data_IF_288131748091
#
_entry.id   IF_288131748091
#
_cell.length_a   1.000
_cell.length_b   1.000
_cell.length_c   1.000
_cell.angle_alpha   90.00
_cell.angle_beta   90.00
_cell.angle_gamma   90.00
#
_symmetry.space_group_name_H-M   'P 1'
#
loop_
_entity.id
_entity.type
_entity.pdbx_description
1 polymer ?
#
# COMPACT_ATOMS: atom_id res chain seq x y z
N UNK A 1 -29.06 -47.32 -48.99
CA UNK A 1 -28.30 -45.89 -48.13
C UNK A 1 -27.78 -44.80 -48.82
N UNK A 2 -28.95 -43.52 -48.52
CA UNK A 2 -28.60 -42.35 -49.34
C UNK A 2 -28.42 -41.43 -48.40
N UNK A 3 -27.20 -40.81 -48.30
CA UNK A 3 -26.40 -39.95 -47.30
C UNK A 3 -26.83 -38.24 -47.84
N UNK A 4 -28.03 -37.66 -47.15
CA UNK A 4 -28.02 -36.45 -46.97
C UNK A 4 -27.06 -35.38 -47.18
N UNK A 5 -26.60 -34.37 -47.67
CA UNK A 5 -25.84 -33.61 -47.53
C UNK A 5 -26.34 -32.61 -46.62
N UNK A 6 -25.81 -32.39 -45.42
CA UNK A 6 -26.46 -30.96 -44.86
C UNK A 6 -25.97 -29.93 -45.22
N UNK A 7 -26.63 -28.26 -44.75
CA UNK A 7 -26.57 -27.12 -45.05
C UNK A 7 -24.92 -26.86 -44.76
N UNK A 8 -24.25 -26.48 -45.71
CA UNK A 8 -23.10 -25.81 -45.74
C UNK A 8 -23.64 -24.29 -45.48
N UNK A 9 -23.73 -23.65 -44.04
CA UNK A 9 -22.91 -22.74 -43.42
C UNK A 9 -22.22 -21.93 -44.31
N UNK A 10 -21.90 -20.90 -44.87
CA UNK A 10 -21.18 -19.74 -45.37
C UNK A 10 -21.01 -18.99 -43.98
N UNK A 11 -19.77 -18.85 -43.57
CA UNK A 11 -19.28 -18.02 -42.76
C UNK A 11 -19.42 -16.79 -42.79
N UNK A 12 -19.96 -15.61 -42.49
CA UNK A 12 -20.11 -14.31 -43.04
C UNK A 12 -18.63 -13.89 -43.63
N UNK A 13 -18.32 -12.98 -44.43
CA UNK A 13 -16.52 -12.32 -44.49
C UNK A 13 -16.42 -11.59 -43.03
N UNK A 14 -15.16 -11.81 -42.86
CA UNK A 14 -14.76 -11.10 -41.85
C UNK A 14 -15.33 -9.83 -42.11
N UNK A 15 -16.35 -8.52 -41.51
CA UNK A 15 -16.26 -7.11 -41.18
C UNK A 15 -15.08 -6.98 -41.09
N UNK A 16 -14.18 -6.33 -41.96
CA UNK A 16 -13.39 -5.45 -41.69
C UNK A 16 -13.44 -4.70 -40.26
N UNK A 17 -12.96 -4.57 -39.62
CA UNK A 17 -13.26 -3.75 -38.38
C UNK A 17 -12.28 -2.82 -38.89
N UNK A 18 -12.56 -1.61 -39.29
CA UNK A 18 -11.94 -0.23 -38.99
C UNK A 18 -11.15 0.21 -37.42
N UNK A 19 -10.06 -1.11 -37.58
CA UNK A 19 -9.00 -0.76 -36.30
C UNK A 19 -8.12 0.03 -37.39
N UNK A 20 -8.54 1.79 -36.55
CA UNK A 20 -7.14 2.51 -37.36
C UNK A 20 -5.74 2.26 -36.65
N UNK A 21 -4.97 2.73 -37.62
CA UNK A 21 -3.11 2.18 -37.48
C UNK A 21 -2.87 2.22 -35.89
N UNK A 22 -3.49 2.76 -35.14
CA UNK A 22 -3.23 3.34 -33.76
C UNK A 22 -3.07 1.89 -32.81
N UNK A 23 -2.47 0.87 -32.78
CA UNK A 23 -2.53 -0.14 -31.83
C UNK A 23 -1.62 0.54 -30.99
N UNK A 24 -1.73 0.86 -29.61
CA UNK A 24 -1.18 1.46 -28.61
C UNK A 24 -0.43 0.33 -28.38
N UNK A 25 0.74 0.29 -27.89
CA UNK A 25 1.04 -1.27 -27.15
C UNK A 25 1.61 -0.72 -25.91
N UNK A 26 1.46 -1.73 -25.19
CA UNK A 26 1.82 -1.45 -23.71
C UNK A 26 2.57 -2.67 -23.83
N UNK A 27 3.76 -1.79 -22.65
CA UNK A 27 4.58 -2.70 -21.96
C UNK A 27 4.38 -2.88 -20.73
N UNK A 28 4.43 -4.15 -20.37
CA UNK A 28 4.75 -4.36 -18.98
C UNK A 28 6.00 -5.35 -18.60
N UNK A 29 6.73 -4.71 -17.40
CA UNK A 29 7.70 -5.54 -16.79
C UNK A 29 7.22 -6.72 -15.53
N UNK A 30 7.43 -7.81 -16.14
CA UNK A 30 6.99 -8.68 -14.63
C UNK A 30 8.43 -9.03 -13.90
N UNK A 31 8.80 -9.11 -12.62
CA UNK A 31 10.18 -9.19 -11.85
C UNK A 31 9.51 -10.15 -10.41
N UNK A 32 10.20 -11.11 -10.80
CA UNK A 32 10.40 -11.98 -9.70
C UNK A 32 11.91 -11.71 -8.51
N UNK A 33 10.94 -11.13 -7.55
CA UNK A 33 12.27 -10.92 -6.27
C UNK A 33 11.82 -11.63 -4.95
N UNK A 34 13.41 -11.62 -4.20
CA UNK A 34 13.22 -11.99 -2.88
C UNK A 34 12.79 -10.42 -2.35
N UNK A 35 11.59 -10.62 -1.47
CA UNK A 35 11.12 -10.02 -0.49
C UNK A 35 10.45 -10.03 0.96
N UNK A 36 10.04 -8.99 1.60
CA UNK A 36 9.18 -8.78 2.92
C UNK A 36 8.21 -7.50 2.48
N UNK A 37 7.08 -8.02 2.74
CA UNK A 37 5.54 -7.49 2.80
C UNK A 37 5.47 -6.54 3.96
N UNK A 38 5.45 -5.55 3.96
CA UNK A 38 5.19 -4.32 5.09
C UNK A 38 4.35 -3.62 4.67
N UNK A 39 3.51 -3.19 5.56
CA UNK A 39 2.20 -1.93 5.89
C UNK A 39 2.81 -0.84 5.29
N UNK A 40 1.98 -0.10 4.19
CA UNK A 40 2.89 0.97 3.72
C UNK A 40 2.61 2.62 4.18
N UNK A 41 1.79 2.29 5.65
CA UNK A 41 1.43 3.58 6.31
C UNK A 41 2.81 3.19 7.37
N UNK A 42 2.91 1.80 8.25
CA UNK A 42 4.00 2.10 8.98
C UNK A 42 5.08 2.16 8.38
N UNK A 43 5.79 1.71 7.22
CA UNK A 43 6.59 1.97 6.42
C UNK A 43 7.09 3.13 6.37
N UNK A 44 5.90 4.02 5.67
CA UNK A 44 6.13 5.78 5.49
C UNK A 44 6.54 6.26 6.65
N UNK A 45 5.48 6.01 7.23
CA UNK A 45 5.65 6.95 8.96
C UNK A 45 6.88 6.63 9.21
N UNK A 46 7.65 5.55 9.71
CA UNK A 46 8.88 5.25 10.47
C UNK A 46 9.84 5.50 10.09
N UNK A 47 9.90 5.76 8.17
CA UNK A 47 11.21 6.08 7.18
C UNK A 47 11.04 7.76 7.54
N UNK A 48 9.64 8.00 7.44
CA UNK A 48 9.99 9.63 7.62
C UNK A 48 10.28 10.48 8.84
N UNK A 49 10.16 9.55 9.90
CA UNK A 49 10.73 10.16 11.40
C UNK A 49 11.98 9.75 11.11
N UNK A 50 12.77 8.53 11.17
CA UNK A 50 13.83 8.10 10.94
C UNK A 50 14.76 9.35 10.21
N UNK A 51 14.25 9.24 9.10
CA UNK A 51 15.20 10.44 8.16
C UNK A 51 15.05 11.80 8.95
N UNK A 52 13.79 12.22 9.93
CA UNK A 52 13.67 13.65 9.95
C UNK A 52 15.05 13.11 11.79
N UNK A 53 14.75 11.98 12.28
CA UNK A 53 15.58 12.02 13.19
C UNK A 53 17.56 12.18 12.81
N UNK A 54 17.63 11.95 11.97
CA UNK A 54 18.92 11.18 11.58
C UNK A 54 19.94 12.43 11.70
N UNK A 55 19.46 14.02 11.46
CA UNK A 55 20.59 14.79 11.96
C UNK A 55 20.50 14.57 13.70
N UNK A 56 20.04 14.38 14.30
CA UNK A 56 19.57 14.70 15.65
C UNK A 56 20.47 13.39 16.53
N UNK A 57 19.95 12.21 15.92
CA UNK A 57 21.08 10.75 16.23
C UNK A 57 22.84 11.20 16.06
N UNK A 58 22.73 11.70 14.54
CA UNK A 58 24.27 11.95 14.34
C UNK A 58 24.86 12.99 15.38
N UNK A 59 24.04 14.00 15.21
CA UNK A 59 24.69 14.95 16.53
C UNK A 59 25.05 14.27 17.82
N UNK A 60 24.02 13.83 18.20
CA UNK A 60 23.95 13.14 19.65
C UNK A 60 25.22 11.98 19.53
N UNK A 61 25.44 11.05 18.75
CA UNK A 61 26.29 9.89 18.51
C UNK A 61 27.96 10.56 18.56
N UNK A 62 28.14 12.22 17.95
CA UNK A 62 29.06 12.78 17.58
C UNK A 62 29.84 13.09 19.41
N UNK A 63 28.96 13.82 19.88
CA UNK A 63 28.55 14.19 20.81
C UNK A 63 29.28 12.98 22.20
N UNK A 64 28.56 12.33 21.92
CA UNK A 64 29.04 10.83 22.80
C UNK A 64 30.46 10.86 22.22
N UNK A 65 30.31 10.24 21.22
CA UNK A 65 31.95 9.65 20.99
C UNK A 65 32.88 10.67 21.00
N UNK A 66 32.89 11.60 20.94
CA UNK A 66 33.81 12.76 20.62
C UNK A 66 34.08 13.62 21.69
N UNK A 67 32.89 13.71 22.62
CA UNK A 67 32.86 14.80 23.89
C UNK A 67 34.00 14.42 24.70
N UNK A 68 34.70 15.61 24.86
CA UNK A 68 35.96 15.91 25.82
C UNK A 68 35.62 16.65 27.23
N UNK A 69 36.27 16.78 28.31
CA UNK A 69 36.47 17.87 29.21
C UNK A 69 35.25 17.60 30.53
N UNK A 70 35.31 18.23 31.29
CA UNK A 70 34.57 17.90 33.04
C UNK A 70 33.13 17.95 32.18
N UNK A 71 33.00 18.81 31.91
CA UNK A 71 31.37 18.89 31.33
C UNK A 71 30.44 18.13 30.39
N UNK A 72 31.87 17.06 29.51
CA UNK A 72 31.03 16.41 28.71
C UNK A 72 30.38 15.03 29.41
N UNK A 73 29.17 15.20 29.99
CA UNK A 73 28.53 14.20 30.43
C UNK A 73 27.56 13.61 29.32
N UNK A 74 27.64 13.54 28.47
CA UNK A 74 27.09 12.72 27.33
C UNK A 74 27.67 11.73 26.98
N UNK A 75 29.45 12.08 26.75
CA UNK A 75 30.17 10.96 26.74
C UNK A 75 30.60 9.69 27.99
N UNK A 76 30.10 10.15 28.71
CA UNK A 76 30.30 9.42 30.23
C UNK A 76 28.88 8.28 29.84
N UNK A 77 27.87 8.77 29.12
CA UNK A 77 26.58 7.47 29.10
C UNK A 77 26.78 5.88 28.70
N UNK A 78 26.78 5.04 29.61
CA UNK A 78 26.84 3.63 29.00
C UNK A 78 26.08 3.89 27.55
N UNK A 79 26.53 3.31 26.89
CA UNK A 79 25.82 2.40 25.46
C UNK A 79 24.49 2.31 25.45
N UNK A 80 24.09 1.29 26.07
CA UNK A 80 22.43 0.90 26.86
C UNK A 80 21.90 2.48 26.79
N UNK A 81 22.13 3.44 27.67
CA UNK A 81 21.40 4.72 27.94
C UNK A 81 21.39 5.65 26.20
N UNK A 82 22.36 5.66 25.59
CA UNK A 82 22.38 6.17 24.31
C UNK A 82 21.09 5.44 23.47
N UNK A 83 21.46 3.60 23.35
CA UNK A 83 20.20 3.46 22.87
C UNK A 83 19.20 3.53 23.01
N UNK A 84 18.73 3.36 24.53
CA UNK A 84 17.33 3.89 25.03
C UNK A 84 16.67 5.11 24.63
N UNK A 85 17.80 5.91 24.55
CA UNK A 85 17.66 7.50 24.22
C UNK A 85 17.29 7.70 22.37
N UNK A 86 17.92 7.17 21.96
CA UNK A 86 17.60 6.74 20.66
C UNK A 86 16.08 6.18 20.04
N UNK A 87 15.99 5.19 20.84
CA UNK A 87 14.63 4.26 21.01
C UNK A 87 13.38 4.73 21.16
N UNK A 88 13.71 6.00 22.49
CA UNK A 88 12.64 6.67 22.89
C UNK A 88 12.11 8.02 21.63
N UNK A 89 13.44 8.51 21.55
CA UNK A 89 13.10 9.83 20.05
C UNK A 89 12.25 9.07 18.90
N UNK A 90 12.54 8.15 18.23
CA UNK A 90 11.95 7.65 17.55
C UNK A 90 10.58 7.06 17.85
N UNK A 91 10.28 6.41 18.90
CA UNK A 91 8.68 6.09 18.96
C UNK A 91 8.01 7.57 19.16
N UNK A 92 8.42 8.39 19.58
CA UNK A 92 7.51 9.73 19.96
C UNK A 92 7.79 10.38 18.60
N UNK A 93 8.94 10.39 18.05
CA UNK A 93 8.39 11.21 16.39
C UNK A 93 7.46 9.97 15.40
N UNK A 94 7.54 8.59 15.76
CA UNK A 94 6.47 7.76 14.86
C UNK A 94 4.99 8.00 14.96
N UNK A 95 4.71 8.29 16.61
CA UNK A 95 3.09 8.28 16.49
C UNK A 95 2.77 9.38 15.67
N UNK A 96 2.96 10.75 15.49
CA UNK A 96 2.06 11.63 14.97
C UNK A 96 2.70 11.28 13.25
N UNK A 97 3.25 10.78 12.58
CA UNK A 97 3.84 10.78 11.50
C UNK A 97 2.70 9.36 11.09
N UNK A 98 2.39 8.19 12.03
CA UNK A 98 1.84 7.22 12.21
C UNK A 98 0.26 7.62 11.70
N UNK A 99 -0.40 7.89 12.41
CA UNK A 99 -1.49 9.18 12.17
C UNK A 99 -1.90 10.00 11.09
N UNK A 100 -0.66 10.79 10.58
CA UNK A 100 -1.00 11.27 8.99
C UNK A 100 -0.91 10.59 7.90
N UNK A 101 -0.27 9.25 7.67
CA UNK A 101 -0.10 8.52 7.27
C UNK A 101 -1.41 7.16 7.02
N UNK A 102 -1.74 7.13 8.13
CA UNK A 102 -2.90 6.60 8.20
C UNK A 102 -4.43 7.23 7.68
N UNK A 103 -4.55 8.62 7.98
CA UNK A 103 -5.45 9.42 7.64
C UNK A 103 -5.21 9.29 5.97
N UNK A 104 -4.15 9.74 5.41
CA UNK A 104 -3.99 9.58 4.12
C UNK A 104 -4.06 8.42 3.61
N UNK A 105 -3.79 7.37 3.82
CA UNK A 105 -4.24 5.37 3.89
C UNK A 105 -5.46 5.77 3.36
N UNK A 106 -6.55 5.93 4.50
CA UNK A 106 -7.58 5.69 5.04
C UNK A 106 -8.60 6.54 3.56
N UNK A 107 -8.34 7.67 3.42
CA UNK A 107 -8.77 8.70 2.31
C UNK A 107 -8.65 7.74 1.03
N UNK A 108 -7.26 7.12 0.76
CA UNK A 108 -6.80 6.59 -0.54
C UNK A 108 -7.33 5.66 -1.24
N UNK A 109 -7.69 4.52 0.23
CA UNK A 109 -8.54 3.06 0.30
C UNK A 109 -10.24 3.14 0.19
N UNK A 110 -10.60 4.67 0.36
CA UNK A 110 -12.01 4.78 0.79
C UNK A 110 -12.47 3.92 1.85
N UNK A 111 -11.62 3.98 2.58
CA UNK A 111 -11.91 3.63 4.12
C UNK A 111 -12.32 5.28 5.15
N UNK A 112 -11.95 6.58 4.50
CA UNK A 112 -12.39 6.88 5.31
C UNK A 112 -13.63 7.40 5.48
N UNK A 113 -14.18 7.79 7.14
CA UNK A 113 -15.21 8.19 6.98
C UNK A 113 -15.44 9.97 6.40
N UNK A 114 -16.82 10.20 6.05
CA UNK A 114 -17.21 11.37 5.72
C UNK A 114 -17.00 12.53 6.78
N UNK A 115 -16.96 12.23 8.19
CA UNK A 115 -16.74 13.14 8.78
C UNK A 115 -15.37 13.53 8.89
N UNK A 116 -14.49 12.45 8.74
CA UNK A 116 -12.99 13.43 8.26
C UNK A 116 -13.05 14.17 7.61
N UNK A 117 -13.72 14.77 5.95
CA UNK A 117 -13.64 15.57 5.07
C UNK A 117 -14.69 16.80 4.98
N UNK A 118 -15.03 16.81 6.14
CA UNK A 118 -16.27 17.67 6.26
C UNK A 118 -15.09 19.17 7.38
N UNK A 119 -15.65 20.34 6.76
CA UNK A 119 -15.15 21.74 7.36
C UNK A 119 -15.33 21.43 9.23
N UNK A 120 -14.69 22.10 10.18
CA UNK A 120 -14.69 21.92 11.16
C UNK A 120 -16.06 22.15 11.73
N UNK A 121 -16.65 23.55 11.14
CA UNK A 121 -17.88 23.72 11.53
C UNK A 121 -19.47 23.35 11.36
N UNK A 122 -18.87 22.30 10.67
CA UNK A 122 -20.11 20.91 10.43
C UNK A 122 -19.94 19.49 11.19
N UNK A 123 -18.23 19.47 11.94
CA UNK A 123 -18.62 17.96 12.54
C UNK A 123 -18.48 18.25 13.84
N UNK A 124 -18.89 19.27 14.39
CA UNK A 124 -19.87 18.80 15.76
C UNK A 124 -20.89 18.51 15.47
N UNK A 125 -21.64 19.36 14.49
CA UNK A 125 -23.61 19.02 14.03
C UNK A 125 -23.59 17.37 13.79
N UNK A 126 -22.33 16.79 12.60
CA UNK A 126 -22.64 15.72 11.97
C UNK A 126 -22.02 14.78 12.96
N UNK A 127 -21.14 14.73 13.69
CA UNK A 127 -20.37 13.38 15.17
C UNK A 127 -21.64 13.53 16.13
N UNK A 128 -22.41 14.92 16.22
CA UNK A 128 -23.23 14.56 17.11
C UNK A 128 -24.81 13.36 16.53
N UNK A 129 -24.89 13.77 15.02
CA UNK A 129 -25.56 12.17 14.10
C UNK A 129 -25.18 11.27 14.23
N UNK A 130 -23.85 11.23 14.20
CA UNK A 130 -22.92 9.97 14.24
C UNK A 130 -22.79 9.20 15.01
N UNK A 131 -22.50 9.77 16.22
CA UNK A 131 -21.96 8.89 17.25
C UNK A 131 -22.93 8.52 18.32
N UNK A 132 -24.40 9.13 17.93
CA UNK A 132 -26.23 8.92 18.23
C UNK A 132 -26.42 7.68 17.20
N UNK A 133 -25.78 7.21 16.13
CA UNK A 133 -25.79 5.99 15.56
C UNK A 133 -27.65 5.80 14.89
N UNK A 134 -27.69 5.41 14.38
CA UNK A 134 -29.28 4.56 13.75
C UNK A 134 -30.34 3.74 15.01
N UNK A 135 -28.73 3.12 15.87
CA UNK A 135 -29.57 1.93 16.51
C UNK A 135 -29.37 2.63 17.89
N UNK A 136 -29.16 3.81 18.58
CA UNK A 136 -29.58 4.69 19.77
C UNK A 136 -30.49 4.99 19.46
N UNK A 137 -31.40 4.27 19.50
CA UNK A 137 -32.60 4.63 20.49
C UNK A 137 -32.72 5.24 21.71
N UNK A 138 -32.58 6.69 22.09
CA UNK A 138 -32.73 7.58 22.68
C UNK A 138 -34.10 8.13 22.42
N UNK A 139 -34.75 7.72 21.50
CA UNK A 139 -36.11 7.00 21.26
C UNK A 139 -37.13 6.34 22.39
N UNK A 140 -36.88 6.64 23.70
CA UNK A 140 -37.69 6.19 25.06
C UNK A 140 -38.58 5.25 24.11
N UNK A 141 -39.50 4.80 24.57
CA UNK A 141 -40.80 3.84 23.48
C UNK A 141 -41.89 4.67 23.14
N UNK A 142 -41.80 6.37 23.59
CA UNK A 142 -42.36 7.06 23.12
C UNK A 142 -42.05 7.78 22.02
N UNK A 143 -41.16 7.43 21.66
CA UNK A 143 -40.54 8.44 20.28
C UNK A 143 -41.20 7.69 18.99
N UNK A 144 -42.02 8.41 18.08
CA UNK A 144 -43.15 7.77 16.98
C UNK A 144 -41.87 7.81 15.99
N UNK A 145 -41.41 5.95 15.89
CA UNK A 145 -40.34 5.71 14.82
C UNK A 145 -40.13 6.66 13.58
N UNK A 146 -41.03 7.44 12.92
CA UNK A 146 -41.06 8.86 12.14
C UNK A 146 -40.13 9.50 11.78
N UNK A 147 -39.71 10.30 13.08
CA UNK A 147 -38.72 10.89 13.32
C UNK A 147 -36.99 10.43 13.54
N UNK A 148 -36.71 9.37 13.76
CA UNK A 148 -35.50 8.52 13.78
C UNK A 148 -35.59 8.14 12.73
N UNK A 149 -36.67 7.18 11.73
CA UNK A 149 -36.30 7.50 10.69
C UNK A 149 -35.88 8.23 9.64
N UNK A 150 -36.92 9.17 9.81
CA UNK A 150 -36.34 10.49 8.94
C UNK A 150 -35.06 11.63 9.51
N UNK A 151 -34.38 11.47 10.24
CA UNK A 151 -32.77 11.56 10.43
C UNK A 151 -32.12 10.88 9.46
N UNK A 152 -32.43 9.34 9.81
CA UNK A 152 -31.10 8.92 8.71
C UNK A 152 -31.48 8.55 7.14
N UNK A 153 -32.99 9.02 7.29
CA UNK A 153 -33.66 9.22 5.19
C UNK A 153 -33.16 10.17 4.98
N UNK A 154 -33.17 11.43 6.26
CA UNK A 154 -32.33 12.71 5.60
C UNK A 154 -30.66 12.52 5.36
N UNK A 155 -30.38 12.39 6.27
CA UNK A 155 -28.46 11.91 6.15
C UNK A 155 -28.70 10.77 5.21
N UNK A 156 -28.92 10.04 5.02
CA UNK A 156 -29.02 9.51 3.37
C UNK A 156 -29.44 9.75 2.78
N UNK A 157 -30.64 10.80 2.15
CA UNK A 157 -30.78 11.75 1.01
C UNK A 157 -30.09 13.31 1.43
N UNK A 158 -29.07 13.01 1.99
CA UNK A 158 -28.12 14.42 2.32
C UNK A 158 -26.86 13.72 1.73
N UNK A 159 -26.40 12.88 1.98
CA UNK A 159 -25.45 12.02 1.77
C UNK A 159 -25.23 11.63 0.33
N UNK A 160 -26.60 11.21 -0.41
CA UNK A 160 -27.41 11.05 -1.30
C UNK A 160 -27.16 12.32 -1.68
N UNK A 161 -27.91 13.79 -1.44
CA UNK A 161 -27.85 14.69 -2.24
C UNK A 161 -26.23 15.53 -2.29
N UNK A 162 -25.44 14.84 -1.77
CA UNK A 162 -24.56 15.51 -1.77
C UNK A 162 -23.81 14.03 -3.09
N UNK A 163 -24.35 13.15 -2.82
CA UNK A 163 -23.56 11.82 -3.86
C UNK A 163 -24.06 12.33 -5.48
N UNK A 164 -25.30 12.47 -5.69
CA UNK A 164 -26.34 13.04 -6.63
C UNK A 164 -25.53 13.99 -7.50
N UNK A 165 -24.74 14.59 -6.53
CA UNK A 165 -23.62 15.42 -7.41
C UNK A 165 -22.48 14.90 -8.00
N UNK A 166 -21.96 14.76 -8.75
CA UNK A 166 -20.40 14.75 -8.84
C UNK A 166 -19.23 15.57 -7.75
N UNK A 167 -19.83 16.28 -6.69
CA UNK A 167 -18.83 16.74 -6.01
C UNK A 167 -18.48 16.24 -4.84
N UNK A 168 -18.78 14.57 -4.09
CA UNK A 168 -17.75 14.14 -3.27
C UNK A 168 -16.62 13.68 -4.50
N UNK A 169 -16.82 13.84 -5.30
CA UNK A 169 -15.56 13.33 -6.46
C UNK A 169 -14.53 14.77 -6.45
N UNK A 170 -15.18 15.91 -6.37
CA UNK A 170 -14.81 17.20 -6.05
C UNK A 170 -14.73 17.81 -5.22
N UNK A 171 -15.04 17.19 -3.74
CA UNK A 171 -14.30 18.08 -2.44
C UNK A 171 -13.04 17.72 -2.64
N UNK A 172 -12.26 19.01 -3.49
CA UNK A 172 -10.81 19.43 -3.53
C UNK A 172 -9.68 18.53 -2.69
N UNK A 173 -10.55 18.64 -0.71
CA UNK A 173 -9.61 18.69 -0.36
C UNK A 173 -9.41 16.65 0.18
N UNK A 174 -10.49 15.47 -0.87
CA UNK A 174 -10.43 14.47 -0.28
C UNK A 174 -9.12 13.86 -1.68
N UNK A 175 -9.64 14.56 -3.04
CA UNK A 175 -9.42 14.40 -4.33
C UNK A 175 -7.32 14.60 -4.11
N UNK A 176 -7.15 15.62 -2.98
CA UNK A 176 -6.20 16.37 -2.84
C UNK A 176 -5.25 15.14 -1.57
N UNK A 177 -5.78 14.73 -0.96
CA UNK A 177 -5.39 13.74 0.12
C UNK A 177 -5.05 12.09 -0.87
N UNK A 178 -5.72 12.11 -1.44
CA UNK A 178 -5.40 10.55 -2.36
C UNK A 178 -4.41 10.86 -3.28
N UNK A 179 -4.31 12.35 -4.22
CA UNK A 179 -3.79 12.62 -4.68
C UNK A 179 -1.93 12.90 -3.80
N UNK A 180 -2.40 13.41 -3.15
CA UNK A 180 -0.75 13.22 -1.61
C UNK A 180 -0.41 12.03 -1.50
N UNK A 181 -1.06 10.99 -1.30
CA UNK A 181 -1.08 9.97 -0.57
C UNK A 181 -0.10 8.88 -2.46
N UNK A 182 -0.90 9.03 -3.71
CA UNK A 182 -0.07 8.84 -4.94
C UNK A 182 1.31 9.45 -4.96
N UNK A 183 1.34 10.66 -5.00
CA UNK A 183 2.29 11.64 -4.99
C UNK A 183 3.50 11.17 -4.15
N UNK A 184 2.62 10.43 -2.87
CA UNK A 184 4.48 9.51 -2.23
C UNK A 184 5.07 8.30 -2.90
N UNK A 185 4.56 7.66 -3.95
CA UNK A 185 4.50 6.10 -4.45
C UNK A 185 5.24 6.70 -5.90
N UNK A 186 4.60 7.15 -6.46
CA UNK A 186 4.66 6.85 -8.25
C UNK A 186 5.83 8.32 -9.03
N UNK A 187 6.56 7.79 -9.50
CA UNK A 187 7.67 8.72 -10.16
C UNK A 187 7.39 9.55 -11.41
N UNK A 188 6.55 8.51 -12.31
CA UNK A 188 6.80 9.03 -13.77
C UNK A 188 5.99 10.22 -14.24
N UNK A 189 5.01 10.47 -13.81
CA UNK A 189 4.06 11.90 -14.29
C UNK A 189 4.58 13.24 -13.96
N UNK A 190 5.14 13.35 -13.07
CA UNK A 190 4.99 14.28 -12.33
C UNK A 190 6.30 15.46 -12.32
N UNK A 191 7.36 14.97 -12.51
CA UNK A 191 8.69 15.71 -12.91
C UNK A 191 8.91 16.15 -11.43
N UNK A 192 8.46 15.91 -10.36
CA UNK A 192 8.58 16.00 -8.91
C UNK A 192 9.29 14.95 -7.94
N UNK A 193 10.32 15.26 -7.03
CA UNK A 193 11.12 14.54 -6.27
C UNK A 193 9.65 13.41 -5.58
N UNK A 194 9.64 12.38 -5.19
CA UNK A 194 8.52 11.51 -4.60
C UNK A 194 9.22 10.93 -3.53
N UNK A 195 8.89 10.92 -2.64
CA UNK A 195 9.27 10.72 -1.02
C UNK A 195 10.30 9.09 -0.86
N UNK A 196 9.49 8.38 -1.81
CA UNK A 196 10.32 7.20 -1.81
C UNK A 196 11.55 6.75 -2.84
N UNK A 197 11.14 7.77 -3.61
CA UNK A 197 12.43 7.58 -4.26
C UNK A 197 13.51 8.37 -4.19
N UNK A 198 13.16 9.65 -3.67
CA UNK A 198 14.55 10.86 -3.36
C UNK A 198 14.70 9.77 -2.05
N UNK A 199 14.65 9.04 -1.08
CA UNK A 199 15.36 8.72 -0.31
C UNK A 199 15.67 6.95 -0.54
N UNK A 200 15.40 6.44 -1.78
CA UNK A 200 15.31 5.27 -2.19
C UNK A 200 17.16 5.05 -1.97
N UNK A 201 18.10 5.91 -2.23
CA UNK A 201 19.62 5.68 -1.55
C UNK A 201 20.15 5.84 -0.43
N UNK A 202 19.15 5.98 0.11
CA UNK A 202 19.57 6.24 1.86
C UNK A 202 18.77 5.26 2.12
N UNK A 203 17.90 4.68 1.55
CA UNK A 203 17.75 3.37 2.67
C UNK A 203 18.43 1.94 2.08
N UNK A 204 18.75 2.01 0.69
CA UNK A 204 20.35 1.33 -0.09
C UNK A 204 21.76 1.35 1.29
N UNK A 205 21.77 2.37 1.17
CA UNK A 205 23.14 2.77 1.54
C UNK A 205 23.35 2.18 3.31
N UNK A 206 21.94 2.68 4.04
CA UNK A 206 21.77 2.00 5.90
C UNK A 206 21.23 1.16 5.85
N UNK A 207 20.67 0.54 4.84
CA UNK A 207 19.86 -0.99 5.46
C UNK A 207 20.33 -2.11 4.31
N UNK A 208 21.11 -1.83 3.20
CA UNK A 208 21.33 -2.97 2.26
C UNK A 208 20.29 -3.53 1.25
N UNK A 209 18.88 -2.43 1.58
CA UNK A 209 17.40 -3.03 0.85
C UNK A 209 17.24 -1.68 0.19
N UNK A 210 16.34 -2.35 -0.76
CA UNK A 210 15.29 -1.05 -1.60
C UNK A 210 13.63 -1.29 -1.09
N UNK A 211 13.14 -0.53 -1.67
CA UNK A 211 11.63 -0.11 -1.73
C UNK A 211 11.11 -0.87 -3.11
N UNK A 212 9.86 -1.51 -3.02
CA UNK A 212 9.41 -1.47 -4.07
C UNK A 212 7.93 -1.35 -3.58
N UNK A 213 7.18 -0.44 -4.31
CA UNK A 213 5.50 0.19 -4.25
C UNK A 213 4.57 -0.01 -5.39
N UNK A 214 3.29 -0.58 -5.27
CA UNK A 214 2.66 -0.48 -6.66
C UNK A 214 1.36 -0.27 -5.46
N UNK A 215 0.63 0.76 -6.50
CA UNK A 215 -1.11 0.84 -6.33
C UNK A 215 -1.34 -0.62 -7.23
N UNK A 216 -2.85 -1.07 -6.44
CA UNK A 216 -3.41 -1.94 -6.93
C UNK A 216 -4.95 -1.44 -6.80
N UNK A 217 -5.50 -2.16 -7.89
CA UNK A 217 -7.40 -1.73 -7.65
C UNK A 217 -7.77 -2.93 -7.84
N UNK A 218 -8.33 -3.15 -6.84
CA UNK A 218 -10.07 -4.48 -6.66
C UNK A 218 -11.15 -4.11 -7.10
N UNK A 219 -11.93 -4.64 -8.22
CA UNK A 219 -13.08 -5.02 -8.22
C UNK A 219 -14.15 -5.85 -6.88
N UNK A 220 -14.36 -4.90 -5.74
CA UNK A 220 -15.04 -5.20 -4.64
C UNK A 220 -16.27 -4.24 -4.64
N UNK A 221 -17.30 -5.06 -4.54
CA UNK A 221 -18.15 -4.05 -4.44
C UNK A 221 -18.43 -3.37 -2.80
N UNK A 222 -18.03 -2.22 -2.91
CA UNK A 222 -17.56 -1.55 -1.38
C UNK A 222 -19.67 -1.12 -1.08
N UNK A 223 -19.87 -1.49 -0.04
CA UNK A 223 -21.02 -0.49 1.02
C UNK A 223 -21.65 0.56 0.16
N UNK A 224 -20.67 1.44 -0.18
CA UNK A 224 -21.11 3.16 -0.76
C UNK A 224 -20.78 3.39 -1.98
N UNK A 225 -21.44 2.02 -2.96
CA UNK A 225 -20.94 2.16 -4.29
C UNK A 225 -20.44 1.01 -5.21
N UNK A 226 -20.49 1.42 -6.76
CA UNK A 226 -19.14 0.40 -7.20
C UNK A 226 -17.73 1.34 -7.70
N UNK A 227 -17.42 1.57 -6.20
CA UNK A 227 -15.85 2.16 -5.86
C UNK A 227 -15.35 0.80 -5.94
N UNK A 228 -13.69 0.79 -6.82
CA UNK A 228 -12.57 0.18 -6.72
C UNK A 228 -11.73 0.35 -5.47
N UNK A 229 -11.60 -1.02 -4.43
CA UNK A 229 -10.83 -0.44 -3.54
C UNK A 229 -9.66 -0.62 -3.74
N UNK A 230 -9.06 0.31 -3.76
CA UNK A 230 -7.44 0.62 -3.92
C UNK A 230 -6.44 0.17 -2.39
N UNK A 231 -5.57 -0.45 -2.97
CA UNK A 231 -4.63 -0.51 -1.57
C UNK A 231 -3.05 -0.20 -1.90
N UNK A 232 -1.98 -0.25 -1.48
CA UNK A 232 -0.51 -0.30 -1.83
C UNK A 232 -0.58 -0.86 -0.93
N UNK A 233 0.67 -1.89 -2.13
CA UNK A 233 1.50 -3.01 -1.53
C UNK A 233 2.74 -2.65 -1.82
N UNK A 234 3.24 -2.70 -0.57
CA UNK A 234 4.82 -2.35 -0.36
C UNK A 234 5.50 -3.55 0.13
N UNK A 235 7.19 -3.38 -0.57
CA UNK A 235 7.71 -4.68 -0.06
C UNK A 235 9.10 -3.90 0.16
N UNK A 236 9.71 -4.60 1.17
CA UNK A 236 11.42 -4.28 0.84
C UNK A 236 11.84 -5.55 0.74
N UNK A 237 12.77 -5.28 -0.47
CA UNK A 237 13.43 -6.11 -1.33
C UNK A 237 15.19 -6.17 -1.32
N UNK A 238 16.18 -7.27 -1.65
CA UNK A 238 17.50 -6.78 -1.60
C UNK A 238 17.75 -6.15 -3.39
N UNK A 239 18.13 -5.21 -3.30
CA UNK A 239 18.39 -4.13 -4.50
C UNK A 239 19.77 -4.86 -5.63
N UNK A 240 20.40 -6.37 -5.60
CA UNK A 240 20.90 -6.75 -6.41
C UNK A 240 20.03 -7.90 -7.63
N UNK A 241 20.69 -7.02 -9.21
CA UNK A 241 20.19 -7.67 -10.03
C UNK A 241 19.66 -9.51 -10.08
N UNK A 242 20.61 -9.69 -9.80
CA UNK A 242 21.09 -11.42 -9.40
C UNK A 242 20.34 -12.14 -8.59
N UNK A 243 19.44 -11.39 -8.00
CA UNK A 243 17.82 -11.60 -7.58
C UNK A 243 16.55 -11.43 -7.51
N UNK A 244 16.66 -10.85 -9.52
CA UNK A 244 15.55 -10.05 -9.97
C UNK A 244 16.04 -11.46 -11.30
N UNK A 245 14.56 -11.53 -11.67
CA UNK A 245 14.28 -11.90 -12.78
C UNK A 245 13.21 -11.02 -13.63
N UNK A 246 13.63 -9.73 -14.90
CA UNK A 246 12.63 -9.71 -15.39
C UNK A 246 12.57 -9.60 -16.51
N UNK A 247 11.11 -9.63 -17.37
CA UNK A 247 10.55 -9.82 -18.55
C UNK A 247 9.42 -8.82 -18.96
N UNK A 248 10.12 -8.54 -20.28
CA UNK A 248 8.85 -7.29 -20.71
C UNK A 248 7.63 -8.45 -21.37
N UNK A 249 6.96 -7.72 -21.05
CA UNK A 249 5.78 -8.23 -21.74
C UNK A 249 4.76 -7.07 -22.60
N UNK A 250 4.97 -7.75 -23.94
CA UNK A 250 4.27 -6.76 -25.09
C UNK A 250 2.74 -7.34 -24.74
N UNK A 251 1.97 -6.06 -24.31
CA UNK A 251 0.38 -6.50 -24.03
C UNK A 251 -0.44 -5.62 -25.53
N UNK A 252 -0.09 -6.71 -26.29
CA UNK A 252 -1.15 -6.12 -27.60
C UNK A 252 -2.37 -6.59 -26.89
N UNK A 253 -3.54 -5.75 -27.33
CA UNK A 253 -4.45 -6.01 -27.17
C UNK A 253 -5.11 -5.59 -25.19
N UNK A 254 -4.67 -4.70 -24.75
CA UNK A 254 -5.17 -4.69 -23.14
C UNK A 254 -6.11 -3.05 -23.41
N UNK A 255 -6.45 -2.69 -24.23
CA UNK A 255 -7.17 -1.66 -24.59
C UNK A 255 -9.14 -2.29 -23.59
N UNK A 256 -8.89 -3.63 -23.61
CA UNK A 256 -9.90 -3.89 -23.34
C UNK A 256 -9.87 -4.56 -21.63
N UNK A 257 -8.57 -4.99 -21.47
CA UNK A 257 -8.64 -5.45 -19.49
C UNK A 257 -9.16 -4.42 -19.07
N UNK A 258 -9.43 -2.76 -18.95
CA UNK A 258 -10.19 -1.90 -18.44
C UNK A 258 -11.38 -2.09 -18.40
N UNK A 259 -11.89 -3.14 -18.75
CA UNK A 259 -13.47 -3.02 -19.27
C UNK A 259 -14.10 -4.82 -19.36
N UNK A 260 -12.83 -5.43 -18.72
CA UNK A 260 -13.47 -7.15 -18.27
C UNK A 260 -14.29 -6.80 -17.14
N UNK A 261 -15.24 -7.38 -17.35
CA UNK A 261 -16.71 -7.66 -16.06
C UNK A 261 -15.93 -9.02 -15.43
N UNK A 262 -16.74 -8.87 -14.51
CA UNK A 262 -15.93 -9.79 -12.66
C UNK A 262 -15.34 -11.00 -12.98
N UNK A 263 -15.57 -12.08 -14.26
CA UNK A 263 -15.42 -13.22 -14.79
C UNK A 263 -14.42 -13.64 -15.57
N UNK A 264 -13.66 -12.90 -16.21
CA UNK A 264 -12.83 -13.38 -17.27
C UNK A 264 -11.11 -12.97 -16.48
N UNK A 265 -10.63 -14.37 -16.72
CA UNK A 265 -9.28 -15.04 -16.08
C UNK A 265 -8.46 -15.02 -17.34
N UNK A 266 -7.17 -14.09 -17.12
CA UNK A 266 -6.48 -14.06 -18.16
C UNK A 266 -4.86 -14.74 -17.59
N UNK A 267 -4.83 -15.72 -18.72
CA UNK A 267 -3.99 -16.63 -18.16
C UNK A 267 -2.62 -16.48 -19.07
N UNK A 268 -1.32 -15.74 -19.05
CA UNK A 268 -0.18 -15.89 -19.47
C UNK A 268 0.83 -17.45 -19.19
N UNK A 269 1.26 -18.53 -20.13
CA UNK A 269 2.13 -19.03 -20.29
C UNK A 269 3.05 -18.63 -20.39
N UNK A 270 4.87 -18.78 -19.83
CA UNK A 270 5.76 -18.22 -19.59
C UNK A 270 6.71 -19.12 -19.20
N UNK A 271 7.54 -19.63 -19.57
CA UNK A 271 9.23 -20.11 -18.48
C UNK A 271 9.57 -18.80 -17.91
N UNK A 272 9.57 -18.86 -16.88
CA UNK A 272 10.51 -18.21 -15.45
C UNK A 272 11.76 -18.59 -15.25
N UNK A 273 12.54 -17.74 -15.41
CA UNK A 273 13.87 -17.97 -14.56
C UNK A 273 13.77 -17.72 -13.07
N UNK A 274 13.62 -18.41 -12.39
CA UNK A 274 13.35 -18.41 -10.92
C UNK A 274 14.82 -17.65 -9.96
N UNK A 275 14.89 -16.55 -9.28
CA UNK A 275 16.29 -16.22 -8.99
C UNK A 275 17.10 -16.98 -8.15
N UNK A 276 17.98 -17.18 -7.96
CA UNK A 276 18.65 -18.04 -7.07
C UNK A 276 18.29 -17.24 -5.86
N UNK A 277 18.49 -18.37 -4.88
CA UNK A 277 18.11 -18.63 -3.26
C UNK A 277 18.55 -17.34 -2.89
N UNK A 278 18.53 -16.35 -1.87
CA UNK A 278 19.59 -15.02 -1.80
C UNK A 278 20.48 -15.83 -0.19
N UNK A 279 21.89 -15.41 -0.07
CA UNK A 279 22.70 -15.86 0.90
C UNK A 279 22.15 -15.32 2.09
N UNK A 280 22.67 -16.40 2.98
CA UNK A 280 22.33 -16.10 4.62
C UNK A 280 22.56 -14.33 5.03
N UNK A 281 23.49 -13.89 3.97
CA UNK A 281 24.00 -12.74 4.80
C UNK A 281 23.39 -11.64 4.27
N UNK A 282 22.63 -11.65 3.11
CA UNK A 282 21.70 -11.26 2.23
C UNK A 282 20.20 -10.87 3.47
N UNK A 283 19.62 -12.46 3.72
CA UNK A 283 18.86 -12.45 4.52
C UNK A 283 18.68 -12.12 5.53
N UNK A 284 19.56 -11.66 6.32
CA UNK A 284 20.07 -10.85 7.86
C UNK A 284 20.12 -9.58 7.19
N UNK A 285 20.09 -9.09 6.03
CA UNK A 285 19.45 -7.20 6.19
C UNK A 285 17.91 -7.44 6.61
N UNK A 286 16.83 -7.93 6.16
CA UNK A 286 15.63 -7.83 6.49
C UNK A 286 15.53 -7.96 7.95
N UNK A 287 15.75 -8.81 8.70
CA UNK A 287 15.89 -8.11 10.34
C UNK A 287 16.07 -7.16 11.19
N UNK A 288 17.15 -7.27 10.52
CA UNK A 288 17.98 -5.58 10.83
C UNK A 288 17.19 -4.35 10.60
N UNK A 289 16.89 -4.44 8.99
CA UNK A 289 16.42 -2.73 8.63
C UNK A 289 14.99 -2.93 9.27
N UNK A 290 14.20 -3.94 9.78
CA UNK A 290 13.22 -3.77 10.22
C UNK A 290 13.06 -4.12 11.93
N UNK A 291 14.01 -4.15 12.36
CA UNK A 291 14.24 -3.41 13.76
C UNK A 291 14.39 -2.02 14.00
N UNK A 292 15.81 -1.65 12.89
CA UNK A 292 15.63 -0.65 12.60
C UNK A 292 14.71 0.60 12.62
N UNK A 293 14.02 0.42 11.88
CA UNK A 293 12.86 1.03 11.46
C UNK A 293 11.83 0.22 12.29
N UNK A 294 11.46 0.01 13.22
CA UNK A 294 10.03 -0.76 13.77
C UNK A 294 9.13 -1.19 12.75
N UNK A 295 9.77 -2.10 11.94
CA UNK A 295 8.58 -2.60 10.97
C UNK A 295 8.29 -3.81 11.42
N UNK A 296 6.58 -4.40 11.16
CA UNK A 296 6.06 -5.46 11.19
C UNK A 296 6.16 -6.29 9.38
N UNK A 297 6.38 -7.32 9.85
CA UNK A 297 5.93 -8.33 7.98
C UNK A 297 4.72 -8.57 8.47
N UNK A 298 4.02 -7.86 7.29
CA UNK A 298 2.86 -8.72 6.58
C UNK A 298 2.90 -9.94 6.23
N UNK A 299 2.98 -10.81 7.46
CA UNK A 299 2.14 -12.25 7.22
C UNK A 299 1.38 -12.12 6.38
N UNK A 300 0.91 -12.00 4.95
CA UNK A 300 -0.02 -12.54 4.16
C UNK A 300 -0.40 -13.83 4.58
N UNK A 301 -1.80 -14.22 4.99
CA UNK A 301 -2.22 -15.35 5.43
C UNK A 301 -1.87 -16.37 3.83
N UNK A 302 -1.22 -17.90 4.18
CA UNK A 302 -0.99 -18.38 3.05
C UNK A 302 -1.71 -18.57 2.19
N UNK A 303 -1.35 -18.14 0.66
CA UNK A 303 -1.78 -17.67 -0.79
C UNK A 303 -1.87 -19.47 -1.03
N UNK A 304 -2.04 -19.96 -0.70
CA UNK A 304 -1.97 -21.52 -1.46
C UNK A 304 -0.64 -21.75 -1.86
N UNK A 305 0.46 -22.16 -0.97
CA UNK A 305 1.30 -22.89 -1.01
C UNK A 305 0.88 -24.36 -0.89
N UNK A 306 0.96 -25.06 -2.42
CA UNK A 306 0.88 -26.43 -2.41
C UNK A 306 1.76 -26.44 -1.84
N UNK A 307 1.99 -27.67 -0.80
CA UNK A 307 2.86 -28.31 -0.23
C UNK A 307 3.01 -28.06 1.26
N UNK A 308 1.96 -28.98 1.91
CA UNK A 308 2.31 -29.83 3.35
C UNK A 308 2.91 -29.39 4.11
N UNK A 309 1.88 -29.21 5.51
CA UNK A 309 2.22 -28.88 6.90
C UNK A 309 2.31 -27.66 7.51
N UNK A 310 2.08 -26.94 8.42
CA UNK A 310 1.34 -27.76 9.41
C UNK A 310 1.17 -26.20 10.23
N UNK A 311 -0.06 -26.75 11.16
CA UNK A 311 0.20 -25.70 12.76
C UNK A 311 -0.26 -24.52 13.08
N UNK A 312 -1.40 -23.99 13.28
CA UNK A 312 -1.52 -22.73 13.77
C UNK A 312 -1.25 -22.66 15.68
N UNK A 313 -0.92 -21.69 15.93
CA UNK A 313 -0.33 -21.52 17.29
C UNK A 313 -0.93 -20.32 17.79
N UNK A 314 -1.88 -19.85 18.98
CA UNK A 314 -2.61 -18.60 18.97
C UNK A 314 -2.07 -18.49 20.38
N UNK A 315 -1.28 -16.92 20.65
CA UNK A 315 -1.01 -16.71 21.56
C UNK A 315 -1.31 -15.61 21.77
N UNK A 316 -2.26 -14.89 22.27
CA UNK A 316 -2.80 -13.38 22.72
C UNK A 316 -1.95 -12.67 23.53
N UNK A 317 -1.66 -11.09 23.11
CA UNK A 317 -0.80 -10.16 23.32
C UNK A 317 -0.85 -9.63 24.81
N UNK A 318 0.16 -10.00 25.68
CA UNK A 318 0.13 -8.87 26.57
C UNK A 318 1.74 -8.62 26.59
N UNK A 319 1.47 -7.02 27.44
CA UNK A 319 2.29 -6.13 27.30
C UNK A 319 3.60 -6.03 27.54
N UNK A 320 4.73 -7.01 26.90
CA UNK A 320 6.10 -6.97 27.14
C UNK A 320 6.74 -7.08 25.31
N UNK A 321 6.46 -5.47 25.23
CA UNK A 321 6.73 -5.53 23.65
C UNK A 321 8.40 -5.48 23.55
N UNK A 322 9.68 -5.39 24.29
CA UNK A 322 10.62 -5.53 23.73
C UNK A 322 11.06 -6.48 23.40
N UNK A 323 10.91 -8.04 24.11
CA UNK A 323 11.12 -9.21 23.96
C UNK A 323 10.65 -9.94 23.03
N UNK A 324 8.97 -10.17 22.97
CA UNK A 324 8.01 -10.53 21.64
C UNK A 324 8.61 -9.79 20.55
N UNK A 325 8.77 -8.53 20.31
CA UNK A 325 9.12 -8.34 18.93
C UNK A 325 10.79 -8.61 18.57
N UNK A 326 11.86 -8.81 19.59
CA UNK A 326 12.73 -9.36 19.24
C UNK A 326 12.89 -11.03 18.55
N UNK A 327 11.47 -11.78 19.08
CA UNK A 327 11.45 -13.27 19.06
C UNK A 327 11.06 -13.07 17.75
N UNK A 328 9.99 -12.39 17.28
CA UNK A 328 8.95 -12.00 16.16
C UNK A 328 10.02 -11.54 14.82
N UNK A 329 11.11 -11.12 15.12
CA UNK A 329 11.83 -10.46 14.03
C UNK A 329 12.83 -11.60 13.69
N UNK A 330 13.01 -12.52 14.19
CA UNK A 330 14.22 -13.80 13.92
C UNK A 330 13.76 -14.59 13.27
N UNK A 331 12.38 -14.53 13.24
CA UNK A 331 11.34 -15.61 12.52
C UNK A 331 11.61 -15.04 10.83
N UNK A 332 11.78 -13.80 10.63
CA UNK A 332 11.43 -12.98 9.22
C UNK A 332 12.17 -13.89 7.83
N UNK A 333 11.30 -14.25 7.36
CA UNK A 333 12.12 -14.61 6.12
C UNK A 333 11.68 -14.16 4.85
N UNK A 334 12.65 -13.95 3.52
CA UNK A 334 11.61 -12.95 2.82
C UNK A 334 11.57 -13.94 1.55
N UNK A 335 10.21 -14.00 1.21
CA UNK A 335 9.21 -14.93 0.19
C UNK A 335 9.60 -14.46 -1.71
N UNK A 336 9.45 -15.02 -2.32
CA UNK A 336 9.87 -14.97 -3.86
C UNK A 336 8.37 -14.40 -4.28
N UNK A 337 8.22 -12.86 -4.18
CA UNK A 337 6.68 -11.90 -4.88
C UNK A 337 7.35 -12.15 -6.18
N UNK A 338 6.04 -11.73 -7.40
CA UNK A 338 6.17 -11.87 -8.51
C UNK A 338 5.75 -10.35 -8.29
N UNK A 339 6.26 -9.53 -9.12
CA UNK A 339 5.96 -8.02 -9.18
C UNK A 339 5.78 -7.17 -10.63
N UNK A 340 4.72 -7.20 -10.80
CA UNK A 340 4.08 -6.27 -12.74
C UNK A 340 4.20 -4.65 -12.50
N UNK A 341 5.01 -4.64 -13.28
CA UNK A 341 5.26 -2.89 -13.44
C UNK A 341 4.90 -2.26 -14.33
N UNK A 342 4.02 -2.14 -14.92
CA UNK A 342 3.68 -1.10 -16.52
C UNK A 342 4.86 -0.11 -16.66
N UNK A 343 5.36 -0.28 -18.13
CA UNK A 343 6.30 0.50 -18.74
C UNK A 343 5.96 1.50 -19.50
N UNK A 344 5.72 2.55 -18.95
CA UNK A 344 4.82 3.92 -20.08
C UNK A 344 4.48 3.37 -21.06
N UNK A 345 3.53 4.10 -21.66
CA UNK A 345 3.49 4.01 -22.88
C UNK A 345 4.37 4.69 -23.95
N UNK A 346 5.11 3.72 -24.64
CA UNK A 346 6.06 3.96 -26.04
C UNK A 346 5.25 4.43 -26.97
N UNK A 347 5.17 5.33 -27.25
CA UNK A 347 4.09 6.32 -28.61
C UNK A 347 5.64 6.15 -29.98
N UNK A 348 4.95 5.05 -30.48
CA UNK A 348 5.51 4.96 -31.92
C UNK A 348 5.57 6.50 -32.41
N UNK A 349 6.14 7.23 -32.56
CA UNK A 349 6.27 8.52 -33.33
C UNK A 349 6.60 8.24 -35.00
N UNK A 350 7.44 7.62 -34.87
CA UNK A 350 8.31 6.89 -36.67
C UNK A 350 7.32 6.14 -36.93
N UNK A 351 6.61 5.98 -38.16
CA UNK A 351 5.97 5.70 -38.98
C UNK A 351 5.53 6.44 -40.20
#
# INVERSE_FOLDING_TARGET
MTTWPGPQYKRPPPETSHHGPYGDTYRASINLIWAVSVDPVQLGAHLESYIKLQPTFTAFRLCWTFGNGPQAFLHRLPIELVKCIEDLLTAEARLPAEEEWSSDYECFIGACRPLNHVRECYREELSYAYDKGPDTHLCDDSCSGEWCTKIVEDMDDWLKGLGEADDWAECDEHAAIQRRWYERFISEASGKDIFFHTHQELIRRQFGLSIFTCHTKFAESAPWGPWFKRETVTCLHLPAESHRSTWDIELQDIKHMHCATDDEAYAFVSTFSVPPPPKAADIALFPRAMGILGLTPLCKPEVGSVGLNSVQSDVAADGSTSEAQTVALSNVSPTLIMLGKNVAKTHNQDR
#
